data_IF_167382696803
#
_entry.id   IF_167382696803
#
_cell.length_a   1.000
_cell.length_b   1.000
_cell.length_c   1.000
_cell.angle_alpha   90.00
_cell.angle_beta   90.00
_cell.angle_gamma   90.00
#
_symmetry.space_group_name_H-M   'P 1'
#
loop_
_entity.id
_entity.type
_entity.pdbx_description
1 polymer ?
#
# COMPACT_ATOMS: atom_id res chain seq x y z
N UNK A 1 5.06 -16.60 31.22
CA UNK A 1 5.51 -15.30 31.28
C UNK A 1 5.74 -14.77 29.88
N UNK A 2 4.30 -13.93 29.66
CA UNK A 2 4.67 -13.02 28.43
C UNK A 2 4.80 -11.46 29.18
N UNK A 3 6.21 -10.98 28.56
CA UNK A 3 6.55 -10.07 28.87
C UNK A 3 5.50 -8.83 28.49
N UNK A 4 4.94 -8.16 29.07
CA UNK A 4 4.18 -6.91 29.27
C UNK A 4 5.24 -5.76 29.03
N UNK A 5 4.72 -5.29 27.39
CA UNK A 5 5.38 -4.74 26.87
C UNK A 5 4.93 -3.26 27.03
N UNK A 6 6.05 -1.97 27.50
CA UNK A 6 5.92 -0.83 28.07
C UNK A 6 4.75 0.14 27.31
N UNK A 7 4.31 1.17 27.97
CA UNK A 7 3.20 1.40 27.21
C UNK A 7 4.35 2.67 25.85
N UNK A 8 5.06 2.91 25.92
CA UNK A 8 6.40 3.83 25.42
C UNK A 8 6.85 3.03 24.25
N UNK A 9 6.70 1.43 24.34
CA UNK A 9 6.99 0.78 23.25
C UNK A 9 5.88 0.18 22.18
N UNK A 10 4.61 0.42 22.64
CA UNK A 10 3.48 0.26 22.17
C UNK A 10 2.82 1.29 20.88
N UNK A 11 3.64 2.92 22.17
CA UNK A 11 3.53 4.23 21.28
C UNK A 11 4.16 4.49 20.27
N UNK A 12 5.10 3.71 20.38
CA UNK A 12 6.48 4.01 19.40
C UNK A 12 5.86 3.21 18.04
N UNK A 13 5.35 1.94 18.05
CA UNK A 13 5.53 1.29 17.38
C UNK A 13 4.31 1.39 16.81
N UNK A 14 2.81 1.91 17.17
CA UNK A 14 1.71 2.72 16.67
C UNK A 14 2.50 3.96 15.69
N UNK A 15 3.12 4.47 16.00
CA UNK A 15 3.99 5.84 15.35
C UNK A 15 4.41 5.59 13.93
N UNK A 16 5.49 4.49 14.36
CA UNK A 16 6.38 3.79 13.14
C UNK A 16 5.51 3.49 12.25
N UNK A 17 4.28 2.21 12.80
CA UNK A 17 3.05 1.62 11.98
C UNK A 17 2.39 3.08 11.08
N UNK A 18 2.29 4.45 11.56
CA UNK A 18 1.67 5.42 10.61
C UNK A 18 2.08 6.21 9.98
N UNK A 19 3.76 6.22 9.98
CA UNK A 19 4.50 7.01 9.02
C UNK A 19 4.00 7.10 7.50
N UNK A 20 4.29 8.16 6.41
CA UNK A 20 4.13 8.12 5.46
C UNK A 20 5.41 6.86 4.59
N UNK A 21 5.43 6.36 3.95
CA UNK A 21 6.21 5.39 3.40
C UNK A 21 7.48 6.85 2.46
N UNK A 22 8.55 6.28 2.54
CA UNK A 22 9.60 7.37 1.83
C UNK A 22 9.31 7.26 0.07
N UNK A 23 9.35 8.64 -0.19
CA UNK A 23 8.90 8.77 -1.58
C UNK A 23 7.76 8.37 -1.93
N UNK A 24 6.74 8.07 -1.05
CA UNK A 24 5.10 7.40 -2.04
C UNK A 24 4.57 8.58 -2.83
N UNK A 25 4.64 10.08 -1.96
CA UNK A 25 4.36 11.56 -2.61
C UNK A 25 4.97 11.51 -3.90
N UNK A 26 6.04 11.18 -4.32
CA UNK A 26 6.60 11.26 -5.53
C UNK A 26 6.02 10.46 -6.79
N UNK A 27 5.14 9.73 -6.50
CA UNK A 27 4.35 8.30 -7.49
C UNK A 27 3.08 9.31 -8.14
N UNK A 28 2.87 8.97 -8.96
CA UNK A 28 1.33 9.37 -9.69
C UNK A 28 0.93 7.76 -8.71
N UNK A 29 -0.64 7.96 -8.34
CA UNK A 29 -1.92 6.63 -8.38
C UNK A 29 -2.05 5.96 -9.22
N UNK A 30 -2.16 6.19 -10.45
CA UNK A 30 -2.57 4.66 -11.15
C UNK A 30 -1.47 5.59 -12.46
N UNK A 31 -0.96 4.51 -13.42
CA UNK A 31 -0.57 4.46 -14.51
C UNK A 31 -1.01 3.28 -15.53
N UNK A 32 -0.80 3.62 -16.45
CA UNK A 32 -1.21 3.09 -18.02
C UNK A 32 -0.72 1.59 -17.55
N UNK A 33 -2.46 1.45 -18.81
CA UNK A 33 -2.15 -0.63 -18.67
C UNK A 33 -0.68 -0.91 -19.48
N UNK A 34 0.13 -1.76 -19.34
CA UNK A 34 1.22 -2.99 -20.05
C UNK A 34 0.44 -2.92 -20.97
N UNK A 35 0.91 -2.52 -22.15
CA UNK A 35 0.95 -2.85 -24.04
C UNK A 35 0.97 -4.46 -23.59
N UNK A 36 -0.25 -4.65 -24.40
CA UNK A 36 -0.12 -6.62 -24.66
C UNK A 36 -0.64 -7.14 -24.01
N UNK A 37 -0.94 -6.65 -22.31
CA UNK A 37 -1.58 -7.09 -21.20
C UNK A 37 -2.63 -6.62 -20.16
N UNK A 38 -2.87 -7.67 -19.65
CA UNK A 38 -3.78 -7.49 -18.30
C UNK A 38 -3.44 -6.33 -16.99
N UNK A 39 -2.27 -6.00 -17.15
CA UNK A 39 -1.92 -5.40 -15.98
C UNK A 39 -1.87 -3.89 -16.22
N UNK A 40 -2.52 -3.22 -14.93
CA UNK A 40 -2.14 -1.93 -14.88
C UNK A 40 -1.02 -1.28 -13.12
N UNK A 41 -0.19 -1.02 -13.71
CA UNK A 41 0.40 -0.58 -12.41
C UNK A 41 0.19 0.38 -11.56
N UNK A 42 -0.01 0.75 -10.10
CA UNK A 42 -0.42 1.28 -9.05
C UNK A 42 0.38 1.47 -8.66
N UNK A 43 0.90 2.80 -7.99
CA UNK A 43 1.61 3.25 -6.18
C UNK A 43 0.60 2.34 -5.14
N UNK A 44 0.92 1.66 -4.32
CA UNK A 44 0.67 1.38 -2.98
C UNK A 44 -0.64 2.03 -2.15
N UNK A 45 -1.81 1.76 -2.53
CA UNK A 45 -3.06 2.65 -1.56
C UNK A 45 -2.64 2.44 0.21
N UNK A 46 -2.76 3.64 0.58
CA UNK A 46 -2.51 3.53 2.28
C UNK A 46 -4.03 3.55 3.04
N UNK A 47 -4.31 3.28 4.36
CA UNK A 47 -4.85 3.00 4.83
C UNK A 47 -5.56 4.41 5.53
N UNK A 48 -6.31 4.94 6.75
CA UNK A 48 -7.09 6.55 6.58
C UNK A 48 -5.94 6.40 8.07
N UNK A 49 -5.29 5.69 9.13
CA UNK A 49 -4.26 6.19 9.66
C UNK A 49 -3.06 6.71 9.31
N UNK A 50 -2.64 6.38 7.92
CA UNK A 50 -1.51 6.66 7.74
C UNK A 50 -1.97 8.08 6.29
N UNK A 51 -2.77 8.16 5.89
CA UNK A 51 -3.36 9.35 4.53
C UNK A 51 -3.65 10.63 5.83
N UNK A 52 -4.15 10.19 6.98
CA UNK A 52 -4.13 11.29 8.04
C UNK A 52 -3.23 12.54 8.12
N UNK A 53 -1.62 11.90 7.34
CA UNK A 53 -0.86 12.41 7.83
C UNK A 53 -0.01 13.23 6.57
N UNK A 54 -1.42 13.13 5.20
CA UNK A 54 -1.04 13.80 4.24
C UNK A 54 -2.17 14.27 3.59
N UNK A 55 -1.85 15.48 2.99
CA UNK A 55 -2.71 16.62 2.45
C UNK A 55 -3.99 16.04 1.76
N UNK A 56 -5.19 16.35 1.74
CA UNK A 56 -6.10 15.83 1.19
C UNK A 56 -6.37 15.63 -0.29
N UNK A 57 -6.16 16.10 -1.07
CA UNK A 57 -5.69 16.50 -2.54
C UNK A 57 -4.61 15.13 -2.92
N UNK A 58 -3.70 14.92 -2.01
CA UNK A 58 -2.46 13.82 -2.61
C UNK A 58 -2.75 12.26 -1.88
N UNK A 59 -4.43 12.07 -1.49
CA UNK A 59 -4.21 10.75 -0.71
C UNK A 59 -5.14 9.88 -1.67
N UNK A 60 -4.53 8.95 -1.09
CA UNK A 60 -4.91 7.65 -2.44
C UNK A 60 -4.65 6.09 -1.25
N UNK A 61 -6.36 5.87 -1.19
CA UNK A 61 -6.88 4.45 -0.81
C UNK A 61 -7.28 3.42 -1.72
N UNK A 62 -7.52 2.47 -1.06
CA UNK A 62 -8.21 1.27 -2.11
C UNK A 62 -9.33 1.60 -2.68
N UNK A 63 -10.87 2.60 -1.99
CA UNK A 63 -11.75 3.17 -2.88
C UNK A 63 -11.50 3.96 -4.27
N UNK A 64 -10.10 5.34 -3.38
CA UNK A 64 -9.68 5.91 -4.66
C UNK A 64 -9.47 5.09 -5.81
N UNK A 65 -8.35 3.76 -5.58
CA UNK A 65 -8.17 3.04 -6.46
C UNK A 65 -9.20 2.35 -7.56
N UNK A 66 -10.38 1.57 -7.15
CA UNK A 66 -11.12 1.20 -7.18
C UNK A 66 -12.07 2.12 -8.30
N UNK A 67 -12.45 3.42 -7.35
CA UNK A 67 -13.54 4.72 -8.25
C UNK A 67 -12.54 5.42 -9.39
N UNK A 68 -11.35 5.42 -9.50
CA UNK A 68 -10.67 5.59 -10.58
C UNK A 68 -10.45 4.64 -11.87
N UNK A 69 -10.59 3.12 -11.34
CA UNK A 69 -10.57 2.17 -12.26
C UNK A 69 -12.05 2.09 -13.02
N UNK A 70 -12.89 1.96 -12.05
CA UNK A 70 -14.78 1.91 -12.55
C UNK A 70 -15.12 3.23 -13.19
N UNK A 71 -14.24 4.61 -13.03
CA UNK A 71 -14.53 5.62 -13.78
C UNK A 71 -13.70 5.50 -15.49
N UNK A 72 -12.91 4.83 -15.25
CA UNK A 72 -12.24 4.24 -16.84
C UNK A 72 -13.10 3.26 -17.37
N UNK A 73 -14.38 2.85 -16.85
CA UNK A 73 -14.86 1.55 -17.22
C UNK A 73 -14.34 0.42 -17.36
N UNK A 74 -13.25 0.41 -16.36
CA UNK A 74 -12.45 -0.74 -16.14
C UNK A 74 -12.96 -1.48 -14.58
N UNK A 75 -12.80 -2.85 -14.34
CA UNK A 75 -12.90 -3.62 -13.72
C UNK A 75 -11.91 -4.52 -12.98
N UNK A 76 -11.13 -4.49 -12.04
CA UNK A 76 -9.80 -5.63 -11.49
C UNK A 76 -10.28 -6.55 -11.15
N UNK A 77 -10.04 -7.67 -11.23
CA UNK A 77 -10.50 -8.98 -10.62
C UNK A 77 -9.88 -9.55 -9.62
N UNK A 78 -8.28 -9.27 -9.31
CA UNK A 78 -7.11 -9.49 -8.56
C UNK A 78 -5.94 -8.48 -8.80
N UNK A 79 -5.72 -8.39 -7.12
CA UNK A 79 -4.14 -7.40 -6.85
C UNK A 79 -3.28 -8.45 -6.42
N UNK A 80 -2.16 -8.10 -6.98
CA UNK A 80 -0.83 -8.72 -6.82
C UNK A 80 0.13 -7.78 -6.00
N UNK A 81 0.01 -7.78 -4.50
CA UNK A 81 0.54 -6.95 -3.56
C UNK A 81 1.94 -7.68 -3.55
N UNK A 82 2.98 -6.73 -3.66
CA UNK A 82 4.70 -6.95 -4.09
C UNK A 82 5.25 -6.42 -2.83
N UNK A 83 4.63 -5.61 -2.05
CA UNK A 83 4.91 -5.11 -0.58
C UNK A 83 5.31 -5.93 0.02
N UNK A 84 6.74 -5.62 1.13
CA UNK A 84 6.76 -6.64 1.98
C UNK A 84 6.47 -5.91 3.54
N UNK A 85 5.20 -5.37 3.68
CA UNK A 85 4.83 -5.42 4.38
C UNK A 85 3.20 -5.40 4.29
N UNK A 86 2.42 -5.38 5.51
CA UNK A 86 0.90 -5.46 5.61
C UNK A 86 0.45 -3.62 6.15
N UNK A 87 1.56 -3.01 6.75
CA UNK A 87 0.99 -2.02 7.12
C UNK A 87 0.45 -0.96 6.54
N UNK A 88 -0.12 -0.70 5.27
CA UNK A 88 -0.48 -0.26 4.14
C UNK A 88 -2.16 -0.15 4.03
N UNK A 89 -2.18 -1.54 3.40
CA UNK A 89 -3.90 -1.51 3.89
C UNK A 89 -4.25 -2.96 4.68
N UNK A 90 -5.10 -3.12 4.52
CA UNK A 90 -5.92 -4.55 5.25
C UNK A 90 -6.26 -5.52 3.33
N UNK A 91 -5.64 -6.17 3.69
CA UNK A 91 -6.72 -7.30 2.35
C UNK A 91 -7.48 -7.46 2.24
N UNK A 92 -8.25 -7.99 3.78
CA UNK A 92 -9.36 -7.83 3.69
C UNK A 92 -10.73 -7.19 3.10
N UNK A 93 -10.17 -5.63 2.92
CA UNK A 93 -11.24 -4.97 2.48
C UNK A 93 -10.81 -4.80 1.24
N UNK A 94 -10.12 -5.79 0.22
CA UNK A 94 -9.97 -5.93 -1.17
C UNK A 94 -11.08 -7.00 -1.09
N UNK A 95 -10.67 -8.13 -0.47
CA UNK A 95 -11.53 -9.58 -0.67
C UNK A 95 -13.05 -8.98 -0.37
N UNK A 96 -13.48 -8.33 0.67
CA UNK A 96 -14.74 -7.64 0.70
C UNK A 96 -15.16 -6.61 -0.03
N UNK A 97 -14.48 -5.95 -1.66
CA UNK A 97 -15.25 -5.53 -2.61
C UNK A 97 -15.21 -6.60 -3.73
N UNK A 98 -14.58 -7.88 -3.56
CA UNK A 98 -14.99 -9.17 -3.93
C UNK A 98 -14.15 -9.20 -5.35
N UNK A 99 -12.75 -8.74 -4.76
CA UNK A 99 -11.56 -8.56 -5.68
C UNK A 99 -10.25 -9.74 -5.07
N UNK A 100 -9.78 -10.55 -5.72
CA UNK A 100 -9.01 -11.24 -5.29
C UNK A 100 -7.52 -10.44 -4.91
N UNK A 101 -7.03 -11.52 -4.03
CA UNK A 101 -5.98 -10.81 -3.22
C UNK A 101 -4.76 -11.78 -3.33
N UNK A 102 -3.24 -11.53 -3.91
CA UNK A 102 -2.39 -12.29 -3.86
C UNK A 102 -1.25 -11.46 -3.33
N UNK A 103 -0.41 -11.94 -2.18
CA UNK A 103 0.55 -11.39 -1.65
C UNK A 103 1.67 -12.18 -2.08
N UNK A 104 2.95 -11.68 -3.02
CA UNK A 104 4.15 -11.76 -3.03
C UNK A 104 5.37 -10.52 -2.50
N UNK A 105 5.90 -11.03 -1.23
CA UNK A 105 6.68 -10.41 -0.44
C UNK A 105 7.74 -10.74 -1.58
N UNK A 106 8.42 -9.17 -1.76
CA UNK A 106 9.56 -8.52 -2.60
C UNK A 106 10.09 -7.53 -1.46
N UNK A 107 11.37 -8.07 -1.14
CA UNK A 107 12.20 -7.48 -0.26
C UNK A 107 12.92 -5.85 -0.95
N UNK A 108 12.51 -4.84 -0.07
CA UNK A 108 12.85 -3.57 -0.76
C UNK A 108 14.12 -3.71 -1.35
N UNK A 109 14.74 -2.21 -1.91
CA UNK A 109 16.37 -1.67 -2.32
C UNK A 109 16.79 -2.48 -0.80
N UNK A 110 17.92 -3.26 -1.41
CA UNK A 110 18.98 -3.67 -0.44
C UNK A 110 20.17 -2.52 -1.13
N UNK A 111 20.10 -1.65 -0.29
CA UNK A 111 21.23 -0.62 -0.73
C UNK A 111 22.54 -2.10 -1.12
N UNK A 112 23.22 -1.56 -2.40
CA UNK A 112 24.50 -2.64 -2.72
C UNK A 112 25.64 -1.87 -1.86
N UNK A 113 25.54 -0.96 -1.17
CA UNK A 113 26.44 0.23 -0.55
C UNK A 113 27.21 -1.25 0.95
N UNK A 114 27.36 -2.80 1.10
CA UNK A 114 28.07 -3.33 1.79
C UNK A 114 28.97 -4.22 1.22
N UNK A 115 29.57 -3.74 0.17
CA UNK A 115 30.58 -5.24 -0.45
C UNK A 115 32.45 -4.45 -0.24
N UNK A 116 32.63 -4.12 0.85
CA UNK A 116 33.75 -3.73 0.95
C UNK A 116 35.22 -3.66 -0.17
#
# INVERSE_FOLDING_TARGET
MERSRSNDEIRNRRSMNNKVPAGWLDYSPLNTWIENTRFVPFKCPLRSSILRNINKQDRFSLNDLIDRLENQGRKIGLIIDLTDTYRYYDYRDVEDMGIEYCKIRVPGHQDVSDKS
#
